data_IF_891615191407
#
_entry.id   IF_891615191407
#
_cell.length_a   1.000
_cell.length_b   1.000
_cell.length_c   1.000
_cell.angle_alpha   90.00
_cell.angle_beta   90.00
_cell.angle_gamma   90.00
#
_symmetry.space_group_name_H-M   'P 1'
#
loop_
_entity.id
_entity.type
_entity.pdbx_description
1 polymer ?
#
# COMPACT_ATOMS: atom_id res chain seq x y z
N UNK A 1 11.38 12.24 -9.40
CA UNK A 1 12.23 11.56 -8.29
C UNK A 1 11.75 10.80 -7.53
N UNK A 2 10.63 10.03 -7.86
CA UNK A 2 9.68 9.04 -6.90
C UNK A 2 9.94 7.87 -7.00
N UNK A 3 11.13 6.98 -7.81
CA UNK A 3 11.55 6.27 -7.32
C UNK A 3 11.81 5.45 -5.89
N UNK A 4 12.81 6.37 -5.57
CA UNK A 4 13.45 6.15 -4.37
C UNK A 4 12.54 6.15 -2.86
N UNK A 5 11.44 6.67 -3.26
CA UNK A 5 9.91 6.66 -2.00
C UNK A 5 9.49 5.28 -2.20
N UNK A 6 9.14 4.72 -3.15
CA UNK A 6 8.19 3.59 -3.15
C UNK A 6 9.35 2.47 -2.56
N UNK A 7 10.77 2.20 -2.59
CA UNK A 7 11.45 1.36 -1.48
C UNK A 7 11.18 1.66 -0.12
N UNK A 8 10.50 2.77 0.37
CA UNK A 8 10.63 3.02 1.31
C UNK A 8 9.48 2.05 2.35
N UNK A 9 8.53 2.29 1.26
CA UNK A 9 7.17 1.72 1.92
C UNK A 9 7.28 0.44 1.39
N UNK A 10 7.94 -0.22 0.53
CA UNK A 10 7.88 -1.71 -0.03
C UNK A 10 8.79 -2.73 1.40
N UNK A 11 10.00 -1.77 2.25
CA UNK A 11 10.64 -2.17 3.19
C UNK A 11 10.18 -1.90 4.43
N UNK A 12 8.89 -1.31 4.81
CA UNK A 12 8.43 -0.79 6.30
C UNK A 12 8.02 -2.50 6.52
N UNK A 13 8.44 -2.16 8.05
CA UNK A 13 7.99 -3.86 8.80
C UNK A 13 6.55 -3.60 9.29
N UNK A 14 6.09 -2.80 9.24
CA UNK A 14 4.74 -2.58 10.38
C UNK A 14 4.12 -1.23 9.50
N UNK A 15 2.56 -1.41 9.74
CA UNK A 15 1.77 -0.28 9.27
C UNK A 15 2.29 1.31 10.63
N UNK A 16 2.83 0.98 11.69
CA UNK A 16 3.72 1.37 13.03
C UNK A 16 4.56 2.58 11.55
N UNK A 17 5.83 1.82 10.74
CA UNK A 17 6.70 2.17 9.71
C UNK A 17 5.70 3.33 8.61
N UNK A 18 4.94 2.64 8.36
CA UNK A 18 4.29 3.10 6.77
C UNK A 18 3.13 4.61 7.40
N UNK A 19 3.23 4.45 8.50
CA UNK A 19 2.63 5.56 8.77
C UNK A 19 3.79 6.72 9.10
N UNK A 20 4.69 6.34 10.10
CA UNK A 20 5.57 7.36 9.87
C UNK A 20 6.26 7.54 8.30
N UNK A 21 6.47 6.81 7.70
CA UNK A 21 7.36 6.71 6.91
C UNK A 21 6.66 8.10 5.52
N UNK A 22 5.08 8.08 6.00
CA UNK A 22 3.95 8.59 5.23
C UNK A 22 4.14 10.82 5.83
N UNK A 23 4.42 10.47 7.46
CA UNK A 23 3.97 11.43 8.15
C UNK A 23 5.38 12.49 8.25
N UNK A 24 6.85 11.47 7.70
CA UNK A 24 8.01 12.43 7.63
C UNK A 24 8.44 12.71 5.79
N UNK A 25 7.29 12.03 4.77
CA UNK A 25 7.69 12.49 3.65
C UNK A 25 6.76 13.75 3.60
N UNK A 26 5.87 13.75 3.99
CA UNK A 26 4.81 15.08 4.07
C UNK A 26 4.98 15.95 4.42
N UNK A 27 6.01 15.95 5.60
CA UNK A 27 6.95 17.00 5.83
C UNK A 27 8.00 17.99 5.09
N UNK A 28 8.14 17.17 3.81
CA UNK A 28 8.95 17.72 2.99
C UNK A 28 8.24 18.49 1.93
N UNK A 29 9.24 19.55 1.65
CA UNK A 29 8.51 20.93 0.82
C UNK A 29 8.44 20.46 -0.52
N UNK A 30 9.08 19.11 -1.35
CA UNK A 30 8.91 18.68 -2.60
C UNK A 30 7.86 18.69 -3.33
N UNK A 31 7.57 19.35 -4.28
CA UNK A 31 6.35 19.28 -5.32
C UNK A 31 5.66 17.92 -5.49
N UNK A 32 4.70 17.42 -5.68
CA UNK A 32 4.04 16.51 -6.08
C UNK A 32 4.34 15.41 -4.57
N UNK A 33 4.44 15.94 -3.49
CA UNK A 33 4.38 15.02 -2.17
C UNK A 33 2.88 14.60 -1.77
N UNK A 34 2.29 15.59 -2.38
CA UNK A 34 0.60 15.48 -1.62
C UNK A 34 -0.07 14.07 -2.25
N UNK A 35 0.41 14.22 -3.71
CA UNK A 35 -0.47 13.94 -4.97
C UNK A 35 0.38 12.58 -4.99
N UNK A 36 1.75 12.17 -4.34
CA UNK A 36 2.12 10.75 -4.09
C UNK A 36 1.46 10.08 -3.10
N UNK A 37 1.65 11.04 -1.68
CA UNK A 37 0.88 9.84 -0.29
C UNK A 37 -0.90 9.80 -0.61
N UNK A 38 -1.16 10.90 -1.44
CA UNK A 38 -3.33 10.68 -1.58
C UNK A 38 -3.49 9.39 -2.72
N UNK A 39 -1.62 9.21 -3.59
CA UNK A 39 -2.03 7.74 -4.27
C UNK A 39 -1.89 7.08 -3.48
N UNK A 40 -0.75 6.54 -2.81
CA UNK A 40 -0.29 5.20 -2.08
C UNK A 40 -0.97 5.16 -0.87
N UNK A 41 -1.95 6.42 -0.04
CA UNK A 41 -2.58 5.61 1.13
C UNK A 41 -4.11 5.22 0.38
N UNK A 42 -4.23 4.97 -0.94
CA UNK A 42 -5.13 4.19 -0.94
C UNK A 42 -5.11 2.79 -1.04
N UNK A 43 -5.59 2.19 0.14
CA UNK A 43 -5.88 0.93 0.70
C UNK A 43 -5.08 -0.37 -0.21
N UNK A 44 -6.38 -0.59 -1.17
CA UNK A 44 -5.35 -1.58 -2.39
C UNK A 44 -3.98 -1.49 -3.07
N UNK A 45 -4.02 -0.12 -3.27
CA UNK A 45 -2.47 0.36 -3.84
C UNK A 45 -1.24 -0.16 -3.07
N UNK A 46 -1.56 0.58 -1.55
CA UNK A 46 -0.46 -0.05 -0.81
C UNK A 46 -0.30 -1.49 -0.15
N UNK A 47 -1.51 -1.78 -0.39
CA UNK A 47 -1.73 -3.39 -0.09
C UNK A 47 -1.01 -4.34 -1.06
N UNK A 48 -0.97 -3.74 -2.44
CA UNK A 48 -0.18 -4.73 -3.38
C UNK A 48 1.14 -4.48 -2.89
N UNK A 49 1.87 -3.52 -2.35
CA UNK A 49 3.09 -3.05 -2.28
C UNK A 49 3.95 -3.40 -1.09
N UNK A 50 3.34 -3.50 0.13
CA UNK A 50 3.67 -4.12 1.46
C UNK A 50 2.38 -5.03 2.02
N UNK A 51 2.66 -5.96 2.39
CA UNK A 51 1.85 -6.84 3.27
C UNK A 51 1.49 -6.28 4.43
N UNK A 52 2.23 -5.38 5.00
CA UNK A 52 1.58 -5.39 6.21
C UNK A 52 0.49 -4.26 6.27
N UNK A 53 0.33 -3.90 5.14
CA UNK A 53 -1.14 -3.15 4.87
C UNK A 53 -2.30 -3.84 4.23
N UNK A 54 -1.79 -5.07 3.78
CA UNK A 54 -2.46 -6.26 3.35
C UNK A 54 -3.39 -6.74 4.57
N UNK A 55 -4.73 -7.28 4.45
CA UNK A 55 -5.71 -7.93 5.66
C UNK A 55 -5.03 -9.41 5.17
N UNK A 56 -4.46 -9.53 3.94
CA UNK A 56 -4.16 -10.96 3.72
C UNK A 56 -3.03 -11.66 4.56
N UNK A 57 -3.23 -13.06 4.47
CA UNK A 57 -2.10 -13.67 5.45
C UNK A 57 -0.65 -13.56 4.81
N UNK A 58 0.64 -13.22 5.37
CA UNK A 58 2.01 -12.92 4.47
C UNK A 58 2.45 -13.97 3.96
N UNK A 59 2.38 -15.16 4.13
CA UNK A 59 2.36 -16.45 3.19
C UNK A 59 1.97 -16.47 1.59
N UNK A 60 0.79 -16.15 1.82
CA UNK A 60 -0.23 -15.88 0.78
C UNK A 60 -0.26 -14.91 -0.40
N UNK A 61 0.07 -13.39 0.82
CA UNK A 61 1.05 -12.20 -0.38
C UNK A 61 2.06 -12.69 -0.83
N UNK A 62 3.18 -13.13 -0.42
CA UNK A 62 4.01 -13.22 -1.05
C UNK A 62 3.81 -14.49 -2.29
N UNK A 63 2.97 -15.33 -1.73
CA UNK A 63 2.92 -16.43 -3.41
C UNK A 63 2.08 -15.58 -4.88
N UNK A 64 1.48 -14.32 -4.39
CA UNK A 64 0.35 -13.58 -5.58
C UNK A 64 0.78 -12.46 -5.19
N UNK A 65 1.58 -11.46 -4.38
CA UNK A 65 1.90 -9.89 -4.47
C UNK A 65 2.79 -9.86 -5.25
N UNK A 66 3.48 -10.36 -6.01
CA UNK A 66 3.87 -9.98 -7.22
C UNK A 66 2.94 -10.38 -8.61
N UNK A 67 1.72 -10.60 -8.72
CA UNK A 67 1.33 -11.12 -9.93
C UNK A 67 -0.06 -10.40 -9.69
N UNK A 68 0.73 -8.43 -10.48
CA UNK A 68 -0.34 -7.44 -10.07
C UNK A 68 -1.52 -7.75 -10.59
N UNK A 69 -1.99 -8.16 -11.65
CA UNK A 69 -3.40 -8.65 -12.48
C UNK A 69 -4.17 -9.72 -11.27
N UNK A 70 -3.68 -10.76 -10.48
CA UNK A 70 -4.15 -11.32 -9.54
C UNK A 70 -4.49 -10.85 -8.10
N UNK A 71 -3.36 -9.85 -7.75
CA UNK A 71 -3.36 -9.06 -6.19
C UNK A 71 -4.54 -7.96 -6.48
N UNK A 72 -4.58 -7.58 -7.39
CA UNK A 72 -5.49 -6.46 -7.73
C UNK A 72 -7.20 -6.79 -7.73
N UNK A 73 -6.90 -7.96 -8.48
CA UNK A 73 -8.65 -8.28 -8.88
C UNK A 73 -9.07 -9.30 -7.40
N UNK A 74 -8.05 -10.24 -6.58
CA UNK A 74 -8.41 -10.06 -5.22
C UNK A 74 -8.59 -8.94 -4.13
N UNK A 75 -7.86 -8.23 -4.24
CA UNK A 75 -8.32 -6.85 -3.39
C UNK A 75 -9.46 -6.33 -4.05
N UNK A 76 -10.02 -6.23 -5.10
CA UNK A 76 -11.08 -5.19 -5.40
C UNK A 76 -12.49 -6.37 -5.17
N UNK A 77 -12.27 -7.52 -4.80
CA UNK A 77 -13.42 -8.77 -4.76
C UNK A 77 -13.30 -8.54 -3.01
N UNK A 78 -12.51 -8.22 -2.44
CA UNK A 78 -12.32 -8.47 -0.95
C UNK A 78 -13.42 -7.41 -0.08
N UNK A 79 -12.60 -6.30 -1.21
CA UNK A 79 -12.90 -4.86 -0.29
C UNK A 79 -14.80 -4.77 -1.00
N UNK A 80 -14.73 -5.12 -2.08
CA UNK A 80 -16.45 -4.78 -2.73
C UNK A 80 -17.17 -5.45 -1.75
N UNK A 81 -17.07 -6.91 -1.41
CA UNK A 81 -18.28 -7.93 -0.56
C UNK A 81 -18.27 -7.42 0.87
N UNK A 82 -17.37 -6.36 1.48
CA UNK A 82 -17.83 -5.56 2.60
C UNK A 82 -18.29 -4.06 2.63
N UNK A 83 -18.01 -3.63 1.51
CA UNK A 83 -19.07 -2.94 1.06
C UNK A 83 -21.31 -3.08 0.77
N UNK A 84 -21.15 -4.13 0.85
CA UNK A 84 -22.82 -4.51 0.05
C UNK A 84 -23.47 -5.39 1.61
N UNK A 85 -22.28 -5.51 2.61
CA UNK A 85 -23.15 -5.87 3.97
C UNK A 85 -22.83 -5.47 5.49
N UNK A 86 -22.51 -3.90 4.74
CA UNK A 86 -21.94 -2.84 6.32
C UNK A 86 -23.62 -1.91 6.45
#
# INVERSE_FOLDING_TARGET
MYIFKDDFIAKAASKVELNQIFSDIEKSDEDGVKDWIDYYQILHILATINSSASLMDVEIWNRYGNNTNAAEAAHFLVNRTQLFYG
#
